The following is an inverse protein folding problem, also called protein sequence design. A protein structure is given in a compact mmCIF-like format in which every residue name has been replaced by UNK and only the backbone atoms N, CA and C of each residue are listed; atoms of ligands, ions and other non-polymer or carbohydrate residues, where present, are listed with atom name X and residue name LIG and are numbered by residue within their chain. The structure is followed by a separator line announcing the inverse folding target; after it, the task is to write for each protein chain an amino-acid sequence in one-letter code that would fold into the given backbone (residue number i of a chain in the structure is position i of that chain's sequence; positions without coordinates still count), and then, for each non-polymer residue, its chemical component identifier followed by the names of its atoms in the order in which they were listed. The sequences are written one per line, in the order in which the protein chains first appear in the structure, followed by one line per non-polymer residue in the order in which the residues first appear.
data_IF_458840152247
#
_entry.id   IF_458840152247
#
_cell.length_a   1.000
_cell.length_b   1.000
_cell.length_c   1.000
_cell.angle_alpha   90.00
_cell.angle_beta   90.00
_cell.angle_gamma   90.00
#
_symmetry.space_group_name_H-M   'P 1'
#
loop_
_entity.id
_entity.type
_entity.pdbx_description
1 polymer ?
#
# COMPACT_ATOMS: atom_id res chain seq x y z
N UNK A 1 -9.03 -17.01 17.68
CA UNK A 1 -9.72 -16.08 16.68
C UNK A 1 -10.73 -17.24 15.82
N UNK A 2 -11.99 -16.41 15.63
CA UNK A 2 -13.16 -16.86 14.77
C UNK A 2 -12.76 -17.52 13.32
N UNK A 3 -13.30 -18.06 12.36
CA UNK A 3 -13.39 -19.04 11.40
C UNK A 3 -13.63 -18.21 10.85
N UNK A 4 -14.66 -16.96 10.68
CA UNK A 4 -14.99 -16.02 9.96
C UNK A 4 -14.32 -14.99 9.52
N UNK A 5 -13.64 -14.46 11.08
CA UNK A 5 -12.78 -13.07 10.88
C UNK A 5 -11.67 -13.37 9.64
N UNK A 6 -10.90 -11.98 9.64
CA UNK A 6 -10.27 -11.67 8.53
C UNK A 6 -9.01 -10.90 8.67
N UNK A 7 -7.81 -11.63 8.83
CA UNK A 7 -6.80 -11.41 9.60
C UNK A 7 -5.79 -10.07 8.62
N UNK A 8 -5.33 -9.01 9.22
CA UNK A 8 -4.87 -8.31 8.02
C UNK A 8 -3.24 -8.03 9.18
N UNK A 9 -2.21 -8.05 7.90
CA UNK A 9 -0.82 -7.81 8.44
C UNK A 9 -1.28 -6.37 8.98
N UNK A 10 -0.03 -6.20 10.19
CA UNK A 10 0.10 -5.01 11.02
C UNK A 10 1.37 -4.39 10.14
N UNK A 11 1.25 -3.37 10.63
CA UNK A 11 3.05 -2.37 10.32
C UNK A 11 4.33 -3.55 10.62
N UNK A 12 4.14 -3.97 12.09
CA UNK A 12 4.96 -5.04 12.38
C UNK A 12 5.12 -6.03 11.64
N UNK A 13 4.41 -7.21 11.19
CA UNK A 13 4.73 -7.36 10.38
C UNK A 13 4.65 -7.29 8.72
N UNK A 14 4.58 -6.27 8.62
CA UNK A 14 5.34 -5.64 7.29
C UNK A 14 6.43 -5.57 7.17
N UNK A 15 7.38 -4.94 8.66
CA UNK A 15 8.38 -4.71 8.33
C UNK A 15 9.51 -5.85 8.96
N UNK A 16 8.60 -6.79 9.49
CA UNK A 16 9.36 -8.16 9.40
C UNK A 16 9.54 -8.90 8.41
N UNK A 17 8.39 -8.95 7.39
CA UNK A 17 8.70 -9.39 6.04
C UNK A 17 9.75 -8.84 5.52
N UNK A 18 10.17 -7.53 5.22
CA UNK A 18 11.26 -6.54 5.27
C UNK A 18 12.56 -7.10 5.31
N UNK A 19 12.58 -6.46 6.70
CA UNK A 19 13.77 -6.69 7.83
C UNK A 19 14.33 -7.59 8.11
N UNK A 20 13.84 -9.17 8.47
CA UNK A 20 13.63 -10.05 8.94
C UNK A 20 14.60 -9.73 10.30
N UNK A 21 13.75 -9.08 11.30
CA UNK A 21 14.81 -8.88 12.40
C UNK A 21 14.22 -9.69 13.78
N UNK A 22 12.70 -10.34 13.97
CA UNK A 22 12.09 -10.40 14.75
C UNK A 22 12.25 -12.33 14.69
N UNK A 23 12.83 -12.57 13.99
CA UNK A 23 13.63 -14.32 13.70
C UNK A 23 12.27 -14.79 13.37
N UNK A 24 11.52 -14.40 12.98
CA UNK A 24 10.19 -15.46 12.76
C UNK A 24 10.73 -16.80 11.66
N UNK A 25 10.49 -18.09 12.00
CA UNK A 25 10.71 -19.12 11.28
C UNK A 25 10.03 -19.11 9.95
N UNK A 26 10.57 -20.14 8.94
CA UNK A 26 10.61 -19.62 7.90
C UNK A 26 9.24 -19.92 7.84
N UNK A 27 8.07 -20.97 7.96
CA UNK A 27 6.78 -21.58 8.10
C UNK A 27 6.18 -20.12 8.44
N UNK A 28 6.30 -19.59 10.01
CA UNK A 28 5.50 -18.20 9.86
C UNK A 28 5.48 -17.15 8.89
N UNK A 29 6.61 -17.16 8.52
CA UNK A 29 7.25 -15.92 7.63
C UNK A 29 5.64 -16.25 6.74
N UNK A 30 5.81 -17.80 5.76
CA UNK A 30 4.62 -17.86 5.01
C UNK A 30 3.58 -17.45 5.14
N UNK A 31 3.09 -17.91 6.14
CA UNK A 31 1.71 -17.79 6.50
C UNK A 31 1.83 -16.63 6.58
N UNK A 32 2.27 -15.51 7.54
CA UNK A 32 2.26 -13.80 7.32
C UNK A 32 2.18 -13.22 6.22
N UNK A 33 3.14 -13.71 5.26
CA UNK A 33 3.36 -13.21 3.93
C UNK A 33 1.48 -13.29 3.35
N UNK A 34 1.21 -14.70 3.09
CA UNK A 34 -0.54 -14.53 2.60
C UNK A 34 -1.51 -14.42 3.10
N UNK A 35 -1.81 -13.00 4.48
CA UNK A 35 -2.74 -12.49 5.32
C UNK A 35 -2.41 -11.17 4.51
N UNK A 36 -3.32 -10.84 3.43
CA UNK A 36 -3.29 -9.57 2.73
C UNK A 36 -4.53 -8.86 3.34
N UNK A 37 -5.60 -9.25 4.12
CA UNK A 37 -6.85 -9.32 4.65
C UNK A 37 -7.97 -9.22 3.46
N UNK A 38 -7.85 -10.52 2.86
CA UNK A 38 -8.62 -10.94 1.96
C UNK A 38 -9.39 -12.04 2.11
N UNK A 39 -8.51 -13.22 3.04
CA UNK A 39 -8.84 -14.80 3.34
C UNK A 39 -9.56 -14.74 4.71
N UNK A 40 -10.45 -15.40 5.00
CA UNK A 40 -10.56 -15.50 6.26
C UNK A 40 -9.77 -16.43 6.87
N UNK A 41 -9.49 -16.62 8.61
CA UNK A 41 -9.24 -17.94 9.02
C UNK A 41 -8.95 -19.18 8.44
N UNK A 42 -10.46 -19.62 8.40
CA UNK A 42 -10.87 -20.70 7.72
C UNK A 42 -10.21 -20.98 6.76
N UNK A 43 -10.29 -20.11 5.44
CA UNK A 43 -9.68 -20.29 4.65
C UNK A 43 -8.15 -20.47 4.40
N UNK A 44 -7.65 -19.92 5.30
CA UNK A 44 -6.10 -19.59 5.37
C UNK A 44 -6.39 -21.12 6.07
N UNK A 45 -6.86 -21.72 6.96
CA UNK A 45 -6.51 -23.20 8.00
C UNK A 45 -6.41 -23.65 6.26
N UNK A 46 -7.48 -23.82 5.69
CA UNK A 46 -7.32 -24.81 4.36
C UNK A 46 -6.49 -24.85 3.22
N UNK A 47 -6.20 -23.33 3.33
CA UNK A 47 -4.84 -23.21 2.32
C UNK A 47 -3.33 -23.71 2.99
N UNK A 48 -3.30 -24.13 4.17
CA UNK A 48 -2.21 -24.44 4.72
C UNK A 48 -2.33 -25.68 5.44
N UNK A 49 -3.36 -26.59 4.96
CA UNK A 49 -4.17 -27.66 5.71
C UNK A 49 -2.88 -28.68 5.56
N UNK A 50 -2.02 -28.59 5.24
CA UNK A 50 -0.50 -29.39 4.76
C UNK A 50 0.17 -29.06 6.08
N UNK A 51 0.35 -27.67 6.81
CA UNK A 51 0.98 -27.78 8.16
C UNK A 51 0.15 -27.57 9.07
N UNK A 52 0.47 -29.16 9.82
CA UNK A 52 -0.57 -29.43 11.24
C UNK A 52 -0.36 -28.32 12.44
N UNK A 53 0.03 -27.24 12.31
CA UNK A 53 0.58 -26.45 12.95
C UNK A 53 0.08 -25.07 13.22
N UNK A 54 -1.10 -25.00 12.09
CA UNK A 54 -1.58 -24.28 11.14
C UNK A 54 -1.83 -22.45 12.37
N UNK A 55 -2.88 -23.54 13.14
CA UNK A 55 -3.16 -22.49 14.44
C UNK A 55 -2.25 -22.14 15.42
N UNK A 56 -1.39 -22.98 15.30
CA UNK A 56 -0.19 -22.32 16.29
C UNK A 56 0.45 -21.38 16.08
N UNK A 57 0.63 -21.80 14.30
CA UNK A 57 1.74 -20.42 13.68
C UNK A 57 0.23 -18.44 13.86
N UNK A 58 -0.92 -18.56 13.42
CA UNK A 58 -1.80 -17.98 13.54
C UNK A 58 -1.43 -17.18 15.18
N UNK A 59 -1.57 -17.85 15.86
CA UNK A 59 -1.56 -17.34 17.03
C UNK A 59 -0.33 -16.97 17.80
N UNK A 60 0.62 -17.48 17.23
CA UNK A 60 2.19 -16.53 17.56
C UNK A 60 2.41 -15.64 16.62
N UNK A 61 2.04 -15.09 15.84
CA UNK A 61 1.93 -14.37 14.60
C UNK A 61 1.21 -13.26 15.25
N UNK A 62 -0.67 -13.25 15.95
CA UNK A 62 -1.20 -12.17 16.64
C UNK A 62 -0.07 -12.07 18.12
N UNK A 63 0.03 -12.80 18.49
CA UNK A 63 0.82 -12.62 20.18
C UNK A 63 1.56 -11.62 19.76
N UNK A 64 2.60 -11.94 18.55
CA UNK A 64 3.48 -11.07 18.36
C UNK A 64 3.23 -9.68 17.88
N UNK A 65 1.73 -9.61 17.68
CA UNK A 65 1.78 -8.08 17.04
C UNK A 65 1.66 -8.08 15.11
N UNK A 66 1.66 -8.88 14.92
CA UNK A 66 2.14 -9.22 13.14
C UNK A 66 1.27 -9.13 12.47
N UNK A 67 0.00 -9.67 12.93
CA UNK A 67 -1.54 -9.62 12.78
C UNK A 67 -2.68 -9.15 13.51
N UNK A 68 -3.79 -8.75 12.76
CA UNK A 68 -4.75 -7.86 13.92
C UNK A 68 -5.85 -8.65 13.52
N UNK A 69 -6.88 -9.37 13.74
CA UNK A 69 -8.32 -9.92 13.85
C UNK A 69 -9.03 -9.07 13.89
N UNK A 70 -9.88 -8.55 13.17
CA UNK A 70 -11.00 -8.01 13.28
C UNK A 70 -12.50 -8.95 13.71
N UNK A 71 -12.44 -8.80 15.12
CA UNK A 71 -13.67 -10.25 15.59
C UNK A 71 -15.21 -9.41 15.53
N UNK A 72 -15.84 -10.01 14.48
CA UNK A 72 -16.84 -9.54 13.78
C UNK A 72 -17.76 -9.74 14.96
N UNK A 73 -18.29 -7.77 15.38
CA UNK A 73 -18.76 -7.18 16.14
C UNK A 73 -19.20 -5.73 16.04
N UNK A 74 -18.41 -5.25 14.90
CA UNK A 74 -18.68 -3.84 14.27
C UNK A 74 -18.69 -3.58 13.30
N UNK A 75 -19.15 -4.23 11.83
CA UNK A 75 -18.97 -3.43 10.71
C UNK A 75 -20.11 -2.34 10.59
N UNK A 76 -19.85 -1.41 11.16
CA UNK A 76 -19.80 0.61 11.07
C UNK A 76 -18.69 1.49 11.49
N UNK A 77 -17.98 2.45 10.29
CA UNK A 77 -17.92 3.69 10.44
C UNK A 77 -17.39 4.07 12.13
N UNK A 78 -15.86 4.15 12.27
CA UNK A 78 -15.39 5.12 13.22
C UNK A 78 -14.03 5.74 12.50
N UNK A 79 -13.97 6.54 11.40
CA UNK A 79 -13.99 8.30 11.70
C UNK A 79 -14.93 8.84 12.16
N UNK A 80 -14.66 9.53 13.36
CA UNK A 80 -15.18 11.11 13.74
C UNK A 80 -14.62 11.63 14.82
N UNK A 81 -14.18 12.93 14.79
CA UNK A 81 -14.15 14.07 15.54
C UNK A 81 -15.01 14.63 16.21
N UNK A 82 -15.14 15.73 16.68
CA UNK A 82 -14.90 16.15 17.75
C UNK A 82 -16.16 16.60 18.92
N UNK A 83 -15.72 17.16 19.86
CA UNK A 83 -15.88 18.50 20.72
C UNK A 83 -15.08 18.67 22.10
N UNK A 84 -14.76 19.74 22.02
CA UNK A 84 -14.84 20.58 23.53
C UNK A 84 -14.83 20.31 25.25
N UNK A 85 -14.38 21.35 25.92
CA UNK A 85 -13.76 22.26 26.30
C UNK A 85 -13.25 22.66 27.35
N UNK A 86 -11.69 22.93 28.14
CA UNK A 86 -12.13 24.30 29.01
C UNK A 86 -10.47 24.16 29.10
N UNK A 87 -9.67 25.32 28.72
CA UNK A 87 -9.47 27.37 29.28
C UNK A 87 -8.63 26.95 30.26
N UNK A 88 -7.66 27.49 30.57
CA UNK A 88 -7.12 28.79 30.87
C UNK A 88 -5.66 28.76 30.68
N UNK A 89 -4.64 30.05 30.35
CA UNK A 89 -4.88 31.32 30.32
C UNK A 89 -3.94 31.67 29.85
N UNK A 90 -3.77 33.09 29.05
CA UNK A 90 -2.28 33.29 28.43
C UNK A 90 -2.00 34.63 28.62
N UNK A 91 -0.93 35.01 29.17
CA UNK A 91 -0.49 36.78 28.85
C UNK A 91 0.81 36.74 28.53
N UNK A 92 0.92 37.52 27.58
CA UNK A 92 2.51 38.83 27.10
C UNK A 92 3.74 37.82 27.76
N UNK A 93 4.70 38.72 27.03
CA UNK A 93 5.40 38.75 25.18
C UNK A 93 6.79 38.05 25.51
N UNK A 94 8.00 38.32 24.47
CA UNK A 94 8.32 37.38 23.36
C UNK A 94 9.48 36.55 24.06
N UNK A 95 10.17 35.85 23.06
CA UNK A 95 9.08 35.00 21.55
C UNK A 95 9.11 33.97 22.35
N UNK A 96 7.86 33.11 21.43
CA UNK A 96 7.41 33.21 20.02
C UNK A 96 5.79 33.68 20.00
N UNK A 97 5.31 34.22 18.84
CA UNK A 97 4.83 35.07 18.75
C UNK A 97 2.96 34.17 18.68
N UNK A 98 2.29 34.57 19.56
CA UNK A 98 0.91 35.18 19.49
C UNK A 98 0.07 34.73 17.72
N UNK A 99 -1.03 35.29 18.18
CA UNK A 99 -1.91 33.71 18.36
C UNK A 99 -2.99 34.55 16.97
N UNK A 100 -3.34 32.85 16.58
CA UNK A 100 -4.53 32.93 15.54
C UNK A 100 -5.43 34.16 14.81
N UNK A 101 -5.62 33.47 13.70
CA UNK A 101 -7.43 33.23 13.01
C UNK A 101 -7.72 32.14 12.51
N UNK A 102 -8.94 31.95 12.75
CA UNK A 102 -9.81 31.09 12.11
C UNK A 102 -9.79 31.57 10.33
N UNK A 103 -10.41 30.95 9.50
CA UNK A 103 -10.63 30.03 8.85
C UNK A 103 -9.65 29.52 7.37
N UNK A 104 -8.41 28.82 7.18
CA UNK A 104 -7.77 29.03 5.29
C UNK A 104 -7.36 27.40 5.50
N UNK A 105 -7.28 27.13 4.32
CA UNK A 105 -7.44 26.17 3.27
C UNK A 105 -6.55 25.11 4.10
N UNK A 106 -7.07 23.87 3.42
CA UNK A 106 -5.84 22.98 3.65
C UNK A 106 -4.40 22.92 2.74
N UNK A 107 -3.57 22.96 2.57
CA UNK A 107 -2.89 21.02 3.40
C UNK A 107 -1.42 21.17 3.88
N UNK A 108 -0.65 20.38 4.54
CA UNK A 108 0.77 19.92 4.72
C UNK A 108 0.27 19.10 6.27
N UNK A 109 1.46 17.92 5.91
CA UNK A 109 2.87 17.87 5.03
C UNK A 109 3.09 16.36 5.03
N UNK A 110 2.98 15.84 3.50
CA UNK A 110 4.55 15.42 3.25
C UNK A 110 5.05 16.48 2.45
N UNK A 111 5.70 17.19 2.90
CA UNK A 111 6.43 18.27 1.24
C UNK A 111 8.08 17.75 1.45
N UNK A 112 7.70 17.32 0.52
CA UNK A 112 9.96 17.57 -0.43
C UNK A 112 9.28 16.65 -1.81
N UNK A 113 9.00 17.28 -2.61
CA UNK A 113 9.02 18.60 -3.72
C UNK A 113 7.66 18.99 -4.43
N UNK A 114 7.77 19.93 -4.60
CA UNK A 114 7.11 20.17 -5.74
C UNK A 114 7.80 19.06 -7.30
N UNK A 115 6.86 18.40 -7.34
CA UNK A 115 7.45 17.33 -8.42
C UNK A 115 6.04 16.35 -8.41
N UNK A 116 5.95 16.30 -9.36
CA UNK A 116 4.50 15.52 -9.73
C UNK A 116 4.29 14.26 -8.85
N UNK A 117 3.63 13.62 -8.38
CA UNK A 117 3.46 12.43 -7.63
C UNK A 117 3.15 11.29 -9.32
N UNK A 118 4.62 10.50 -9.27
CA UNK A 118 4.72 9.51 -9.98
C UNK A 118 3.91 8.62 -9.75
N UNK A 119 3.21 8.37 -8.60
CA UNK A 119 2.23 6.86 -8.40
C UNK A 119 0.98 6.71 -9.40
N UNK A 120 0.41 7.84 -9.60
CA UNK A 120 -0.17 7.69 -11.18
C UNK A 120 -0.33 7.02 -12.12
N UNK A 121 0.97 7.52 -11.93
CA UNK A 121 1.50 6.73 -13.89
C UNK A 121 2.20 5.05 -13.61
N UNK A 122 2.95 5.05 -11.95
CA UNK A 122 2.92 3.62 -12.03
C UNK A 122 1.88 2.63 -12.02
N UNK A 123 0.58 3.12 -10.94
CA UNK A 123 -0.65 2.06 -11.22
C UNK A 123 -1.20 1.82 -12.40
N UNK A 124 -1.11 3.14 -13.11
CA UNK A 124 -1.42 2.49 -14.56
C UNK A 124 -1.21 1.79 -15.13
N UNK A 125 0.64 1.96 -15.35
CA UNK A 125 1.29 0.85 -16.71
C UNK A 125 1.25 -0.02 -15.87
N UNK A 126 1.39 -0.96 -14.45
CA UNK A 126 1.58 -1.79 -14.06
C UNK A 126 0.00 -2.48 -13.80
N UNK A 127 -1.38 -1.94 -14.00
CA UNK A 127 -2.10 -1.78 -14.21
C UNK A 127 -2.54 -2.70 -16.00
N UNK A 128 -2.05 -1.80 -16.49
CA UNK A 128 -2.08 -2.01 -18.24
C UNK A 128 -1.57 -3.44 -18.77
N UNK A 129 -0.15 -3.49 -17.89
CA UNK A 129 0.18 -4.50 -18.38
C UNK A 129 0.08 -6.26 -17.99
N UNK A 130 -0.75 -5.96 -16.42
CA UNK A 130 -1.16 -6.91 -16.03
C UNK A 130 -2.76 -7.32 -17.03
N UNK A 131 -3.16 -6.23 -17.21
CA UNK A 131 -4.64 -6.68 -18.10
C UNK A 131 -4.45 -6.87 -19.60
N UNK A 132 -3.41 -6.78 -20.08
CA UNK A 132 -3.22 -6.85 -21.36
C UNK A 132 -1.86 -8.02 -21.79
N UNK A 133 -0.96 -8.40 -21.00
CA UNK A 133 0.48 -9.45 -21.00
C UNK A 133 0.37 -9.94 -19.99
N UNK A 134 -0.25 -10.12 -19.03
CA UNK A 134 -0.79 -11.08 -18.10
C UNK A 134 1.31 -11.38 -17.17
N UNK A 135 0.87 -12.52 -16.59
CA UNK A 135 2.09 -13.04 -16.04
C UNK A 135 3.38 -12.72 -16.36
N UNK A 136 3.80 -12.69 -18.02
CA UNK A 136 4.71 -12.06 -18.25
C UNK A 136 5.25 -10.17 -17.93
N UNK A 137 4.66 -9.96 -17.36
CA UNK A 137 5.07 -8.29 -16.87
C UNK A 137 5.22 -8.76 -15.65
N UNK A 138 5.28 -9.70 -14.67
CA UNK A 138 5.51 -9.56 -13.49
C UNK A 138 6.77 -9.11 -13.22
N UNK A 139 8.08 -9.08 -13.85
CA UNK A 139 9.30 -8.62 -13.82
C UNK A 139 9.62 -7.26 -14.29
N UNK A 140 8.49 -6.88 -15.00
CA UNK A 140 8.71 -5.70 -16.08
C UNK A 140 7.64 -4.21 -14.90
N UNK A 141 6.74 -5.21 -13.90
CA UNK A 141 6.16 -4.07 -12.97
C UNK A 141 7.27 -3.93 -11.97
N UNK A 142 7.49 -5.19 -11.23
CA UNK A 142 8.38 -4.87 -10.50
C UNK A 142 10.14 -3.39 -11.01
N UNK A 143 9.95 -3.31 -11.92
CA UNK A 143 11.22 -2.69 -12.77
C UNK A 143 10.12 -0.80 -12.39
N UNK A 144 8.67 -1.05 -12.72
CA UNK A 144 7.97 0.13 -12.60
C UNK A 144 8.13 0.76 -11.44
N UNK A 145 7.82 -0.35 -10.18
CA UNK A 145 7.99 -0.13 -8.89
C UNK A 145 9.28 0.70 -8.08
N UNK A 146 9.73 -0.08 -9.06
CA UNK A 146 11.47 0.71 -8.07
C UNK A 146 12.25 1.94 -9.31
N UNK A 147 11.33 1.77 -10.32
CA UNK A 147 11.92 3.47 -10.90
C UNK A 147 11.62 4.89 -9.92
N UNK A 148 12.31 5.43 -9.47
CA UNK A 148 11.94 6.94 -8.30
C UNK A 148 11.64 7.74 -8.64
N UNK A 149 12.21 8.15 -9.95
CA UNK A 149 12.10 9.33 -10.59
C UNK A 149 11.77 9.51 -12.05
N UNK A 150 11.30 10.38 -12.62
CA UNK A 150 10.45 11.04 -14.06
C UNK A 150 11.10 9.97 -14.73
N UNK A 151 12.17 10.36 -15.03
CA UNK A 151 13.71 10.52 -15.63
C UNK A 151 13.40 8.85 -15.52
N UNK A 152 13.61 7.84 -15.24
CA UNK A 152 13.13 6.35 -15.08
C UNK A 152 11.72 5.82 -15.51
N UNK A 153 11.22 6.10 -15.03
CA UNK A 153 9.63 5.97 -15.83
C UNK A 153 9.77 6.58 -17.05
N UNK A 154 9.77 7.38 -17.60
CA UNK A 154 10.25 8.02 -19.26
C UNK A 154 11.26 6.53 -20.06
N UNK A 155 12.32 6.08 -19.25
CA UNK A 155 12.96 5.28 -19.74
C UNK A 155 12.52 3.59 -19.89
N UNK A 156 11.11 3.81 -19.32
CA UNK A 156 10.63 2.27 -19.22
C UNK A 156 9.46 2.40 -20.47
N UNK A 157 9.44 3.48 -20.92
CA UNK A 157 7.91 3.61 -22.21
C UNK A 157 8.17 2.92 -23.37
N UNK A 158 9.32 2.85 -23.66
CA UNK A 158 10.04 2.10 -25.18
C UNK A 158 9.23 0.56 -24.64
N UNK A 159 10.09 0.10 -23.34
CA UNK A 159 10.09 -1.06 -23.02
C UNK A 159 8.11 -1.62 -22.78
N UNK A 160 7.90 -0.80 -22.25
CA UNK A 160 6.21 -0.50 -21.74
C UNK A 160 5.46 -0.69 -23.17
N UNK A 161 5.94 0.13 -24.08
CA UNK A 161 5.21 0.14 -25.94
C UNK A 161 5.28 -1.57 -26.07
N UNK A 162 7.00 -1.79 -26.19
CA UNK A 162 7.08 -3.34 -27.30
C UNK A 162 6.26 -4.68 -26.32
N UNK A 163 5.89 -3.88 -24.86
CA UNK A 163 5.17 -5.12 -24.22
C UNK A 163 3.91 -5.31 -24.69
N UNK A 164 3.08 -4.47 -24.98
CA UNK A 164 2.00 -4.51 -25.07
C UNK A 164 1.75 -4.53 -26.38
N UNK A 165 2.36 -3.74 -27.45
CA UNK A 165 2.22 -4.15 -28.62
C UNK A 165 2.44 -6.06 -28.95
N UNK A 166 2.79 -6.76 -28.23
CA UNK A 166 2.62 -8.56 -28.10
C UNK A 166 1.06 -8.71 -28.13
N UNK A 167 0.12 -8.00 -27.56
CA UNK A 167 -1.22 -7.93 -27.02
C UNK A 167 -2.29 -7.29 -27.37
N UNK A 168 -2.02 -6.37 -28.31
CA UNK A 168 -2.80 -4.66 -27.91
C UNK A 168 -2.11 -4.44 -29.76
N UNK A 169 -3.56 -4.15 -30.64
CA UNK A 169 -3.20 -3.30 -31.74
C UNK A 169 -2.62 -2.08 -31.66
N UNK A 170 -1.59 -1.42 -32.45
CA UNK A 170 -0.93 -0.48 -32.28
C UNK A 170 -1.48 1.14 -31.78
N UNK A 171 -3.00 1.17 -32.46
CA UNK A 171 -3.61 2.78 -31.75
C UNK A 171 -3.82 2.30 -30.46
N UNK A 172 -4.41 1.51 -30.19
CA UNK A 172 -4.34 0.68 -28.58
C UNK A 172 -3.21 1.15 -27.65
N UNK A 173 -1.87 0.97 -28.43
CA UNK A 173 -0.77 1.07 -27.62
C UNK A 173 -0.17 2.50 -27.81
N UNK A 174 -0.20 3.51 -28.59
CA UNK A 174 -0.11 4.75 -28.65
C UNK A 174 -0.96 5.28 -27.46
N UNK A 175 -2.51 5.02 -27.93
CA UNK A 175 -3.45 5.68 -26.41
C UNK A 175 -2.96 5.16 -24.82
N UNK A 176 -2.25 4.29 -24.51
CA UNK A 176 -2.22 3.94 -23.46
C UNK A 176 -0.78 4.53 -23.58
N UNK A 177 0.24 4.67 -24.17
CA UNK A 177 1.58 5.29 -24.14
C UNK A 177 1.74 7.04 -24.13
N UNK A 178 0.77 7.21 -24.88
CA UNK A 178 0.30 8.73 -24.27
C UNK A 178 -0.41 9.55 -22.84
N UNK A 179 -1.13 8.13 -22.51
CA UNK A 179 -1.82 8.32 -21.47
C UNK A 179 -0.51 8.25 -20.18
N UNK A 180 0.02 7.18 -20.38
CA UNK A 180 1.30 6.75 -19.49
C UNK A 180 2.27 8.14 -19.03
N UNK A 181 2.55 8.52 -20.34
CA UNK A 181 3.03 10.24 -20.79
C UNK A 181 2.89 11.50 -20.15
N UNK A 182 1.47 11.68 -20.20
CA UNK A 182 1.07 12.81 -19.50
C UNK A 182 1.07 12.19 -18.14
N UNK A 183 0.58 11.41 -17.22
CA UNK A 183 0.74 10.85 -16.06
C UNK A 183 2.28 11.32 -15.73
N UNK A 184 2.80 11.22 -16.14
CA UNK A 184 4.58 11.68 -15.63
C UNK A 184 4.93 12.28 -16.05
N UNK A 185 4.24 13.33 -16.87
CA UNK A 185 3.86 14.87 -17.20
C UNK A 185 5.11 15.42 -17.98
N UNK A 186 5.22 14.24 -18.90
CA UNK A 186 6.08 15.16 -20.09
C UNK A 186 5.60 15.73 -21.13
N UNK A 187 5.61 17.09 -20.80
CA UNK A 187 4.96 17.58 -22.25
C UNK A 187 5.85 17.81 -23.23
#
# INVERSE_FOLDING_TARGET
MLESSIPVKTAAGRQEIDERKHKLGPRHRMVLISINGERTVAGIRQQFAAINEIDHVLDELAAGGMIEVADDGELAIQAAAPIVAAKEEITAPPPEARPAPKPVAKPASRSANDGESLQPARDFMTRMLTAKVGLRAFLFNQKIEKAPTREALLELLPEFRRALRKSVDAGRVAEFSAHAEQLIGHD
#
